data_IF_193047904124
#
_entry.id   IF_193047904124
#
_cell.length_a   1.000
_cell.length_b   1.000
_cell.length_c   1.000
_cell.angle_alpha   90.00
_cell.angle_beta   90.00
_cell.angle_gamma   90.00
#
_symmetry.space_group_name_H-M   'P 1'
#
loop_
_entity.id
_entity.type
_entity.pdbx_description
1 polymer ?
#
# COMPACT_ATOMS: atom_id res chain seq x y z
N UNK A 1 39.11 -86.07 -37.66
CA UNK A 1 37.91 -84.78 -37.99
C UNK A 1 38.37 -84.41 -36.86
N UNK A 2 39.05 -83.33 -36.47
CA UNK A 2 39.16 -82.41 -35.15
C UNK A 2 38.11 -81.29 -36.14
N UNK A 3 37.01 -80.82 -34.65
CA UNK A 3 37.12 -79.11 -34.72
C UNK A 3 37.22 -78.81 -33.98
N UNK A 4 38.13 -77.81 -33.99
CA UNK A 4 38.81 -77.05 -33.58
C UNK A 4 38.12 -75.52 -32.41
N UNK A 5 37.34 -75.44 -31.46
CA UNK A 5 36.60 -74.58 -31.12
C UNK A 5 37.58 -73.38 -30.54
N UNK A 6 37.51 -72.23 -31.07
CA UNK A 6 38.22 -71.05 -30.47
C UNK A 6 37.51 -70.54 -29.84
N UNK A 7 37.91 -70.48 -28.43
CA UNK A 7 37.56 -69.88 -27.27
C UNK A 7 38.43 -68.35 -27.12
N UNK A 8 36.99 -67.06 -27.50
CA UNK A 8 37.57 -65.77 -27.61
C UNK A 8 37.48 -65.38 -26.62
N UNK A 9 38.27 -64.89 -25.81
CA UNK A 9 38.53 -64.24 -24.29
C UNK A 9 38.26 -62.79 -24.17
N UNK A 10 37.33 -62.33 -23.48
CA UNK A 10 37.23 -60.91 -23.78
C UNK A 10 38.25 -59.84 -23.66
N UNK A 11 38.33 -59.34 -24.63
CA UNK A 11 39.70 -58.03 -23.76
C UNK A 11 39.11 -57.19 -22.58
N UNK A 12 40.61 -56.90 -21.88
CA UNK A 12 40.27 -56.33 -20.76
C UNK A 12 39.41 -54.74 -20.92
N UNK A 13 39.44 -54.34 -22.11
CA UNK A 13 39.27 -53.04 -22.50
C UNK A 13 37.24 -53.00 -22.44
N UNK A 14 36.35 -54.12 -22.55
CA UNK A 14 35.22 -53.96 -22.35
C UNK A 14 35.09 -54.49 -21.26
N UNK A 15 35.25 -54.92 -20.53
CA UNK A 15 35.29 -55.42 -19.03
C UNK A 15 35.19 -53.57 -18.58
N UNK A 16 35.70 -52.83 -18.95
CA UNK A 16 35.95 -51.28 -17.72
C UNK A 16 34.80 -50.43 -18.18
N UNK A 17 34.36 -50.57 -19.79
CA UNK A 17 33.52 -50.02 -20.66
C UNK A 17 32.20 -50.42 -19.79
N UNK A 18 31.39 -51.63 -19.38
CA UNK A 18 30.36 -52.06 -18.62
C UNK A 18 30.57 -51.50 -17.26
N UNK A 19 31.70 -51.80 -16.24
CA UNK A 19 31.90 -50.96 -15.12
C UNK A 19 31.52 -49.56 -15.00
N UNK A 20 31.94 -48.68 -15.60
CA UNK A 20 31.66 -47.18 -16.29
C UNK A 20 30.24 -46.84 -16.34
N UNK A 21 29.20 -48.07 -17.16
CA UNK A 21 28.14 -47.89 -17.43
C UNK A 21 27.34 -48.18 -16.48
N UNK A 22 27.51 -48.98 -15.39
CA UNK A 22 27.24 -49.37 -14.45
C UNK A 22 26.85 -48.34 -13.55
N UNK A 23 27.95 -47.80 -13.20
CA UNK A 23 28.40 -46.78 -11.93
C UNK A 23 27.58 -45.74 -12.58
N UNK A 24 27.30 -45.00 -14.14
CA UNK A 24 26.78 -44.11 -14.53
C UNK A 24 25.42 -43.86 -14.08
N UNK A 25 24.86 -45.33 -14.39
CA UNK A 25 23.07 -46.06 -14.33
C UNK A 25 23.10 -45.77 -12.70
N UNK A 26 23.83 -46.81 -11.82
CA UNK A 26 23.46 -46.05 -10.42
C UNK A 26 23.66 -44.80 -9.70
N UNK A 27 24.51 -44.36 -10.61
CA UNK A 27 24.54 -42.59 -9.76
C UNK A 27 22.86 -42.08 -10.14
N UNK A 28 23.00 -42.41 -11.37
CA UNK A 28 21.50 -41.87 -11.75
C UNK A 28 19.88 -42.16 -11.43
N UNK A 29 20.37 -43.26 -11.02
CA UNK A 29 19.09 -44.03 -10.12
C UNK A 29 18.92 -43.33 -8.41
N UNK A 30 19.80 -43.45 -7.81
CA UNK A 30 20.28 -42.37 -6.52
C UNK A 30 20.11 -40.99 -6.87
N UNK A 31 20.09 -40.20 -8.05
CA UNK A 31 19.71 -38.99 -8.02
C UNK A 31 18.38 -39.03 -8.43
N UNK A 32 17.32 -39.62 -9.21
CA UNK A 32 16.36 -39.63 -9.13
C UNK A 32 15.65 -39.99 -8.22
N UNK A 33 16.00 -41.04 -6.97
CA UNK A 33 15.05 -41.21 -5.81
C UNK A 33 15.12 -39.87 -4.72
N UNK A 34 16.73 -39.11 -5.09
CA UNK A 34 16.58 -38.18 -4.17
C UNK A 34 15.54 -37.19 -4.95
N UNK A 35 15.95 -36.78 -5.76
CA UNK A 35 14.64 -35.71 -6.42
C UNK A 35 13.12 -36.30 -6.11
N UNK A 36 12.63 -36.89 -5.73
CA UNK A 36 11.31 -37.88 -5.66
C UNK A 36 11.45 -37.83 -3.84
N UNK A 37 12.12 -38.06 -3.36
CA UNK A 37 12.49 -37.62 -1.71
C UNK A 37 12.10 -35.76 -1.45
N UNK A 38 12.59 -35.60 -2.13
CA UNK A 38 12.73 -33.79 -1.77
C UNK A 38 11.39 -33.11 -2.58
N UNK A 39 11.09 -33.62 -3.98
CA UNK A 39 9.47 -33.64 -4.34
C UNK A 39 8.62 -34.07 -3.26
N UNK A 40 8.57 -34.57 -2.73
CA UNK A 40 7.40 -35.27 -1.73
C UNK A 40 7.37 -34.32 -0.49
N UNK A 41 8.64 -33.85 -0.14
CA UNK A 41 8.56 -32.81 0.61
C UNK A 41 8.22 -31.65 0.66
N UNK A 42 8.59 -31.33 -0.56
CA UNK A 42 8.02 -30.02 -1.44
C UNK A 42 6.75 -29.86 -1.69
N UNK A 43 5.84 -31.04 -2.05
CA UNK A 43 4.15 -31.38 -2.40
C UNK A 43 3.54 -31.01 -1.05
N UNK A 44 4.17 -31.73 -0.04
CA UNK A 44 3.20 -31.29 1.33
C UNK A 44 3.63 -30.44 1.64
N UNK A 45 4.71 -29.32 1.63
CA UNK A 45 4.62 -28.37 2.10
C UNK A 45 4.47 -26.81 1.13
N UNK A 46 4.11 -26.88 0.25
CA UNK A 46 3.52 -26.09 -0.64
C UNK A 46 2.00 -25.31 -0.49
N UNK A 47 1.40 -26.50 -0.27
CA UNK A 47 0.07 -25.64 0.25
C UNK A 47 0.55 -24.47 1.51
N UNK A 48 1.61 -25.09 2.50
CA UNK A 48 1.76 -24.08 3.52
C UNK A 48 2.02 -22.82 3.29
N UNK A 49 3.32 -22.57 2.61
CA UNK A 49 4.14 -21.55 1.72
C UNK A 49 2.94 -20.84 1.15
N UNK A 50 2.45 -21.35 0.34
CA UNK A 50 1.32 -20.63 -0.83
C UNK A 50 0.51 -19.82 0.03
N UNK A 51 -0.25 -20.50 1.19
CA UNK A 51 -0.94 -19.53 2.04
C UNK A 51 -0.09 -18.69 2.88
N UNK A 52 0.78 -18.56 2.95
CA UNK A 52 1.86 -17.60 4.11
C UNK A 52 1.70 -16.47 2.76
N UNK A 53 2.32 -16.86 1.84
CA UNK A 53 2.60 -15.67 0.91
C UNK A 53 1.02 -15.09 0.68
N UNK A 54 -0.07 -16.11 0.48
CA UNK A 54 -1.07 -14.75 0.10
C UNK A 54 -1.40 -13.78 1.41
N UNK A 55 -1.43 -14.13 2.26
CA UNK A 55 -1.63 -13.69 3.85
C UNK A 55 -0.32 -12.56 3.58
N UNK A 56 0.87 -13.05 3.40
CA UNK A 56 1.81 -11.43 3.35
C UNK A 56 1.76 -10.81 2.12
N UNK A 57 1.12 -11.24 0.95
CA UNK A 57 0.96 -10.18 -0.05
C UNK A 57 -0.76 -9.46 0.47
N UNK A 58 -1.47 -10.17 0.70
CA UNK A 58 -2.83 -9.42 0.88
C UNK A 58 -2.66 -8.80 2.29
N UNK A 59 -2.07 -8.75 3.77
CA UNK A 59 -1.92 -7.54 4.30
C UNK A 59 -0.82 -6.62 3.64
N UNK A 60 0.21 -6.56 2.59
CA UNK A 60 0.88 -5.62 2.45
C UNK A 60 -0.20 -4.80 1.17
N UNK A 61 -1.03 -5.87 0.47
CA UNK A 61 -2.03 -4.65 -0.35
C UNK A 61 -2.92 -3.91 0.78
N UNK A 62 -3.12 -4.51 1.72
CA UNK A 62 -4.06 -3.83 2.51
C UNK A 62 -3.70 -2.23 3.63
N UNK A 63 -2.30 -2.63 3.98
CA UNK A 63 -1.75 -1.29 4.42
C UNK A 63 -1.12 -0.55 3.59
N UNK A 64 -0.94 -0.87 1.88
CA UNK A 64 -1.02 -0.03 1.10
C UNK A 64 -2.06 1.22 0.40
N UNK A 65 -3.26 0.48 0.65
CA UNK A 65 -4.56 0.89 -0.08
C UNK A 65 -5.52 1.60 0.82
N UNK A 66 -4.62 2.28 2.23
CA UNK A 66 -5.34 3.10 3.35
C UNK A 66 -5.37 4.54 2.59
N UNK A 67 -6.60 5.26 2.43
CA UNK A 67 -6.51 6.22 1.86
C UNK A 67 -5.62 7.52 2.98
N UNK A 68 -4.28 8.18 2.12
CA UNK A 68 -4.28 9.67 2.82
C UNK A 68 -5.18 10.54 3.02
N UNK A 69 -5.58 10.80 4.23
CA UNK A 69 -6.49 11.64 4.70
C UNK A 69 -6.13 12.58 6.01
N UNK A 70 -6.62 13.51 6.08
CA UNK A 70 -5.95 14.58 6.97
C UNK A 70 -6.69 14.38 8.14
N UNK A 71 -5.76 14.80 9.26
CA UNK A 71 -5.35 14.21 10.50
C UNK A 71 -6.75 14.66 11.32
N UNK A 72 -7.19 13.99 12.05
CA UNK A 72 -9.13 14.14 12.65
C UNK A 72 -8.96 13.79 14.13
N UNK A 73 -7.63 14.40 15.08
CA UNK A 73 -7.27 14.26 15.94
C UNK A 73 -6.09 15.05 16.65
N UNK A 74 -6.43 15.71 17.71
CA UNK A 74 -6.11 17.00 18.14
C UNK A 74 -4.29 16.19 18.61
N UNK A 75 -4.13 15.21 18.81
CA UNK A 75 -3.12 14.81 19.51
C UNK A 75 -1.47 15.13 18.82
N UNK A 76 -0.44 15.62 19.44
CA UNK A 76 0.88 16.19 19.05
C UNK A 76 0.79 17.57 18.17
N UNK A 77 -0.14 18.04 18.42
CA UNK A 77 0.31 19.55 17.79
C UNK A 77 1.43 20.34 18.12
N UNK A 78 1.60 21.47 17.41
CA UNK A 78 1.82 22.78 17.63
C UNK A 78 1.19 23.73 17.63
N UNK A 79 1.42 24.49 19.06
CA UNK A 79 0.64 25.64 19.24
C UNK A 79 1.38 26.88 18.22
N UNK A 80 0.44 26.69 17.32
CA UNK A 80 0.54 27.87 16.18
C UNK A 80 -0.48 27.60 14.99
N UNK A 81 -1.10 29.03 14.18
CA UNK A 81 -1.63 28.54 13.17
C UNK A 81 -1.38 29.24 12.33
N UNK A 82 -2.67 29.09 11.33
CA UNK A 82 -1.88 29.56 9.91
C UNK A 82 -1.96 31.35 9.51
N UNK A 83 -1.66 31.83 8.59
CA UNK A 83 -1.68 33.40 8.86
C UNK A 83 -2.93 34.01 8.26
N UNK A 84 -3.50 33.12 7.84
CA UNK A 84 -5.20 33.13 7.57
C UNK A 84 -6.02 32.11 7.59
N UNK A 85 -7.53 32.60 7.31
CA UNK A 85 -8.08 31.83 7.34
C UNK A 85 -8.47 30.92 5.63
N UNK A 86 -8.26 32.02 4.95
CA UNK A 86 -8.03 31.50 3.67
C UNK A 86 -6.42 32.04 2.55
N UNK A 87 -5.94 31.01 2.37
CA UNK A 87 -4.34 30.18 2.28
C UNK A 87 -4.35 29.56 0.72
N UNK A 88 -3.44 29.61 0.29
CA UNK A 88 -2.42 29.33 -1.03
C UNK A 88 -2.02 27.89 -0.72
N UNK A 89 -1.66 27.65 0.16
CA UNK A 89 -0.39 26.94 0.45
C UNK A 89 -1.29 25.96 1.06
N UNK A 90 -0.70 24.32 1.82
CA UNK A 90 -1.34 23.53 2.26
C UNK A 90 -0.77 23.61 3.70
N UNK A 91 -1.99 23.58 4.85
CA UNK A 91 -1.75 23.36 5.98
C UNK A 91 -0.77 22.37 6.69
N UNK A 92 0.16 22.82 7.58
CA UNK A 92 1.08 21.31 7.93
C UNK A 92 -0.07 20.82 8.92
N UNK A 93 -0.10 19.23 8.90
CA UNK A 93 -0.55 18.16 9.75
C UNK A 93 -0.82 18.71 11.20
N UNK A 94 0.35 19.01 12.26
CA UNK A 94 0.85 19.56 13.60
C UNK A 94 -0.21 21.21 13.58
N UNK A 95 0.06 22.29 12.27
CA UNK A 95 -1.15 22.79 12.69
C UNK A 95 -2.71 22.82 12.63
N UNK A 96 -2.97 21.81 11.77
CA UNK A 96 -3.90 21.41 11.31
C UNK A 96 -4.45 21.14 12.80
N UNK A 97 -3.73 20.11 13.39
CA UNK A 97 -4.73 19.54 14.63
C UNK A 97 -4.40 20.58 15.93
N UNK A 98 -3.66 21.70 15.91
CA UNK A 98 -3.59 22.86 16.90
C UNK A 98 -5.46 23.14 16.60
N UNK A 99 -5.55 23.49 15.00
CA UNK A 99 -6.61 24.63 14.77
C UNK A 99 -8.17 23.49 14.91
N UNK A 100 -7.91 22.19 15.13
CA UNK A 100 -9.23 21.09 15.42
C UNK A 100 -9.28 21.49 16.75
N UNK A 101 -8.55 21.61 17.60
CA UNK A 101 -9.11 21.98 19.06
C UNK A 101 -9.20 23.05 19.80
N UNK A 102 -8.57 24.29 18.92
CA UNK A 102 -9.19 25.62 18.74
C UNK A 102 -8.81 26.51 17.57
N UNK A 103 -9.65 27.35 17.30
CA UNK A 103 -9.27 27.89 15.67
C UNK A 103 -8.78 29.04 16.66
N UNK A 104 -7.21 29.61 15.77
CA UNK A 104 -6.72 30.86 15.73
C UNK A 104 -6.08 30.56 17.57
N UNK A 105 -5.81 29.14 17.95
CA UNK A 105 -5.24 29.07 19.11
C UNK A 105 -6.17 29.43 20.29
N UNK A 106 -6.98 30.15 20.47
CA UNK A 106 -8.31 30.01 21.88
C UNK A 106 -9.75 30.25 21.24
N UNK A 107 -10.05 30.26 19.72
CA UNK A 107 -11.20 30.75 19.48
C UNK A 107 -12.00 28.61 19.67
N UNK A 108 -13.23 28.91 19.13
CA UNK A 108 -14.13 27.44 18.88
C UNK A 108 -13.44 26.82 18.15
N UNK A 109 -13.51 25.19 18.13
CA UNK A 109 -13.02 24.30 17.13
C UNK A 109 -13.00 24.39 16.07
N UNK A 110 -11.93 24.62 15.31
CA UNK A 110 -12.04 25.18 13.80
C UNK A 110 -12.25 23.78 12.95
N UNK A 111 -13.24 24.25 11.55
CA UNK A 111 -13.30 23.63 10.60
C UNK A 111 -12.21 23.81 9.83
N UNK A 112 -11.57 22.87 9.02
CA UNK A 112 -10.51 22.90 8.12
C UNK A 112 -11.38 22.39 6.70
N UNK A 113 -11.70 23.19 5.77
CA UNK A 113 -11.86 22.70 4.54
C UNK A 113 -10.49 22.34 3.16
N UNK A 114 -10.31 21.65 2.49
CA UNK A 114 -9.25 21.32 1.99
C UNK A 114 -9.55 20.65 0.20
N UNK A 115 -8.85 21.50 -0.40
CA UNK A 115 -9.09 21.19 -1.56
C UNK A 115 -7.76 20.05 -2.49
N UNK A 116 -8.04 19.52 -3.55
CA UNK A 116 -7.28 19.10 -4.13
C UNK A 116 -7.37 18.86 -5.49
N UNK A 117 -7.09 20.19 -6.61
CA UNK A 117 -7.50 20.05 -7.87
C UNK A 117 -6.30 19.46 -8.89
N UNK A 118 -4.98 19.17 -8.05
CA UNK A 118 -4.12 18.39 -8.49
C UNK A 118 -4.23 17.24 -8.98
N UNK A 119 -4.95 16.33 -8.31
CA UNK A 119 -5.33 14.85 -8.16
C UNK A 119 -6.66 15.08 -8.70
N UNK A 120 -7.56 16.00 -8.91
CA UNK A 120 -8.63 15.73 -8.91
C UNK A 120 -9.54 16.80 -9.87
N UNK A 121 -10.04 16.56 -10.67
CA UNK A 121 -11.04 17.33 -11.83
C UNK A 121 -11.90 18.52 -10.97
N UNK A 122 -11.63 19.89 -11.13
CA UNK A 122 -12.07 21.16 -10.36
C UNK A 122 -12.40 21.61 -11.40
N UNK A 123 -14.03 22.29 -11.14
CA UNK A 123 -14.65 23.30 -11.77
C UNK A 123 -13.73 25.02 -12.14
N UNK A 124 -14.03 25.90 -12.72
CA UNK A 124 -13.53 27.04 -12.86
C UNK A 124 -13.55 27.95 -11.98
N UNK A 125 -14.99 27.37 -11.22
CA UNK A 125 -15.40 28.72 -9.80
C UNK A 125 -15.16 28.02 -9.26
N UNK A 126 -14.71 26.60 -9.10
CA UNK A 126 -15.10 25.58 -7.88
C UNK A 126 -14.07 26.41 -6.29
N UNK A 127 -12.74 26.83 -6.55
CA UNK A 127 -12.53 27.43 -5.48
C UNK A 127 -13.12 28.68 -4.72
N UNK A 128 -13.23 29.75 -5.78
CA UNK A 128 -14.03 30.65 -5.87
C UNK A 128 -15.04 30.30 -4.72
N UNK A 129 -16.20 29.61 -4.81
CA UNK A 129 -16.98 29.06 -4.34
C UNK A 129 -16.80 28.99 -3.14
N UNK A 130 -16.11 27.99 -2.70
CA UNK A 130 -15.32 27.26 -1.57
C UNK A 130 -14.75 28.71 -0.31
N UNK A 131 -14.28 29.82 -1.30
CA UNK A 131 -13.54 30.81 -0.89
C UNK A 131 -14.83 31.84 -0.16
N UNK A 132 -15.78 32.33 -1.43
CA UNK A 132 -16.89 33.05 -0.65
C UNK A 132 -17.97 32.19 0.46
N UNK A 133 -17.65 30.58 0.75
CA UNK A 133 -18.49 30.23 1.73
C UNK A 133 -17.93 29.97 2.94
N UNK A 134 -16.41 30.19 2.62
CA UNK A 134 -15.37 29.93 4.12
C UNK A 134 -15.16 31.45 4.63
N UNK A 135 -15.36 32.55 4.16
CA UNK A 135 -15.82 34.19 4.42
C UNK A 135 -16.71 34.19 5.18
N UNK A 136 -17.97 33.52 5.26
CA UNK A 136 -19.55 33.63 5.76
C UNK A 136 -19.14 32.82 7.25
N UNK A 137 -17.75 32.53 7.49
CA UNK A 137 -17.32 31.61 8.71
C UNK A 137 -15.91 32.40 9.23
N UNK A 138 -15.58 33.52 9.35
CA UNK A 138 -14.01 34.14 9.57
C UNK A 138 -13.86 33.77 10.90
N UNK A 139 -14.62 32.98 11.88
CA UNK A 139 -14.32 32.79 13.21
C UNK A 139 -13.18 31.89 13.47
N UNK A 140 -13.74 30.51 12.53
CA UNK A 140 -13.10 29.20 13.02
C UNK A 140 -13.42 27.99 11.67
N UNK A 141 -13.56 28.53 10.52
CA UNK A 141 -13.41 28.06 9.19
C UNK A 141 -12.19 28.73 8.38
N UNK A 142 -11.28 27.08 8.21
CA UNK A 142 -9.73 27.45 7.36
C UNK A 142 -10.22 27.07 5.98
N UNK A 143 -9.82 27.38 4.55
CA UNK A 143 -9.41 27.14 3.65
C UNK A 143 -7.75 27.16 2.61
N UNK A 144 -7.52 25.65 2.29
CA UNK A 144 -6.33 25.61 1.79
C UNK A 144 -6.39 24.13 0.73
N UNK A 145 -5.06 24.40 -0.17
CA UNK A 145 -4.84 23.26 -1.04
C UNK A 145 -4.45 21.84 -0.16
N UNK A 146 -4.70 20.56 -0.84
CA UNK A 146 -3.81 19.69 -0.09
C UNK A 146 -3.43 18.94 -0.99
N UNK A 147 -3.01 17.34 -0.75
CA UNK A 147 -2.31 16.48 -1.31
C UNK A 147 -2.49 14.88 -0.77
N UNK A 148 -3.75 15.10 0.00
CA UNK A 148 -4.50 13.83 0.61
C UNK A 148 -5.48 13.22 -0.87
N UNK A 149 -6.14 12.01 -0.57
CA UNK A 149 -6.99 10.90 -1.82
C UNK A 149 -8.26 11.68 -1.52
N UNK A 150 -8.77 12.87 -1.57
CA UNK A 150 -10.03 13.52 -1.64
C UNK A 150 -10.09 14.55 -2.64
N UNK A 151 -10.85 15.26 -3.31
CA UNK A 151 -10.91 16.36 -3.98
C UNK A 151 -12.00 17.64 -3.44
N UNK A 152 -12.93 17.37 -2.05
CA UNK A 152 -12.71 18.22 -1.29
C UNK A 152 -13.45 17.83 -0.06
N UNK A 153 -12.54 17.59 1.15
CA UNK A 153 -12.62 17.06 2.71
C UNK A 153 -12.15 18.45 3.10
N UNK A 154 -14.02 18.23 4.28
CA UNK A 154 -13.83 18.80 5.02
C UNK A 154 -13.50 17.84 6.62
N UNK A 155 -12.71 18.63 7.72
CA UNK A 155 -12.47 18.33 9.10
C UNK A 155 -12.79 19.00 10.18
N UNK A 156 -13.40 18.43 10.88
CA UNK A 156 -13.45 18.85 12.25
C UNK A 156 -13.17 17.80 13.49
N UNK A 157 -13.18 17.96 14.82
CA UNK A 157 -12.65 17.45 15.61
C UNK A 157 -13.46 15.87 15.88
N UNK A 158 -12.93 14.69 15.36
CA UNK A 158 -13.49 13.20 15.43
C UNK A 158 -14.15 13.06 14.07
N UNK A 159 -14.25 14.18 13.26
CA UNK A 159 -15.45 14.14 12.36
C UNK A 159 -14.66 14.36 11.05
N UNK A 160 -14.70 13.90 9.76
CA UNK A 160 -14.06 13.93 8.39
C UNK A 160 -15.00 13.61 7.52
N UNK A 161 -15.73 14.49 6.10
CA UNK A 161 -16.27 14.54 5.31
C UNK A 161 -15.59 14.62 3.90
N UNK A 162 -15.53 13.95 2.73
CA UNK A 162 -15.39 14.02 1.61
C UNK A 162 -16.38 13.98 0.75
N UNK A 163 -15.96 15.25 0.06
CA UNK A 163 -17.05 15.43 -0.95
C UNK A 163 -16.43 15.90 -2.89
N UNK A 164 -17.06 14.71 -3.72
CA UNK A 164 -16.65 15.04 -5.31
C UNK A 164 -17.14 16.33 -5.74
N UNK A 165 -17.61 17.22 -5.15
CA UNK A 165 -18.71 18.33 -5.93
C UNK A 165 -19.00 19.55 -4.87
N UNK A 166 -19.07 20.22 -5.39
CA UNK A 166 -19.31 21.46 -4.44
C UNK A 166 -20.46 21.69 -4.13
N UNK A 167 -20.91 21.06 -2.79
CA UNK A 167 -22.52 21.25 -2.12
C UNK A 167 -22.24 22.19 -1.10
N UNK A 168 -22.87 23.27 -1.58
CA UNK A 168 -23.03 24.24 0.09
C UNK A 168 -23.64 24.41 0.92
N UNK A 169 -24.95 23.16 0.79
CA UNK A 169 -25.55 22.70 2.48
C UNK A 169 -25.09 21.84 2.72
N UNK A 170 -24.41 20.76 2.23
CA UNK A 170 -23.71 19.20 2.54
C UNK A 170 -22.21 20.39 3.47
N UNK A 171 -21.90 21.24 3.45
CA UNK A 171 -20.67 21.92 3.61
C UNK A 171 -21.19 22.68 5.03
N UNK A 172 -22.42 23.45 5.02
CA UNK A 172 -23.14 24.44 5.92
C UNK A 172 -23.39 23.31 7.37
N UNK A 173 -24.15 22.11 7.12
CA UNK A 173 -24.36 21.08 7.91
C UNK A 173 -23.25 20.01 8.73
N UNK A 174 -22.10 20.21 6.96
CA UNK A 174 -20.69 19.96 8.52
C UNK A 174 -19.96 21.12 9.20
N UNK A 175 -20.37 22.47 8.98
CA UNK A 175 -19.77 23.70 9.44
C UNK A 175 -20.95 23.49 11.26
N UNK A 176 -21.52 23.62 10.76
CA UNK A 176 -22.62 24.02 12.14
C UNK A 176 -23.04 22.47 12.95
#
# INVERSE_FOLDING_TARGET
MGKSKKNTQPTNQTLGAEKKQKEQGKNNGNIKERLYQNYKIIVRYFPYVLLTAIVVIGLGWFISARPHLPPTTMQKHIESSPSAHIISKPIPDSIQRHMLEHADGKGKPGVIMQYNCQKFTCESDFIQKLASLAAQYPDNVYLAPNSYDGKLILTKNGSLKILENFDEQAIKDFIE
#
